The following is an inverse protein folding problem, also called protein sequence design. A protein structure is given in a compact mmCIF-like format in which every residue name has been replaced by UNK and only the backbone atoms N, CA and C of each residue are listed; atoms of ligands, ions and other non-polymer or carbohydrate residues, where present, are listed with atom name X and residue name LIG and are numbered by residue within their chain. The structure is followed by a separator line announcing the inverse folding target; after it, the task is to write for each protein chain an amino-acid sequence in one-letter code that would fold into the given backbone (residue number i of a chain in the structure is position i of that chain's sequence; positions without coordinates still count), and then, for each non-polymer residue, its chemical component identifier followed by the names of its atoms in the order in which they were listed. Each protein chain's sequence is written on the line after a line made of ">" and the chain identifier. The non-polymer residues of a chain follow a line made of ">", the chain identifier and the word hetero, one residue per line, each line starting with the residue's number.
data_IF_372356570307
#
_entry.id   IF_372356570307
#
_cell.length_a   1.000
_cell.length_b   1.000
_cell.length_c   1.000
_cell.angle_alpha   90.00
_cell.angle_beta   90.00
_cell.angle_gamma   90.00
#
_symmetry.space_group_name_H-M   'P 1'
#
loop_
_entity.id
_entity.type
_entity.pdbx_description
1 polymer ?
#
# COMPACT_ATOMS: atom_id res chain seq x y z
N UNK A 1 63.22 -11.64 72.64
CA UNK A 1 61.74 -11.94 72.33
C UNK A 1 61.43 -12.19 71.04
N UNK A 2 60.53 -13.59 70.41
CA UNK A 2 60.26 -13.35 69.22
C UNK A 2 59.19 -12.90 69.10
N UNK A 3 59.38 -12.70 67.25
CA UNK A 3 58.25 -12.11 66.72
C UNK A 3 56.90 -13.21 66.61
N UNK A 4 55.80 -12.47 66.50
CA UNK A 4 54.56 -13.19 65.77
C UNK A 4 54.24 -12.09 65.38
N UNK A 5 54.13 -12.09 63.78
CA UNK A 5 52.89 -11.56 63.42
C UNK A 5 51.89 -12.88 62.29
N UNK A 6 50.55 -12.69 62.83
CA UNK A 6 49.24 -14.05 62.37
C UNK A 6 49.62 -13.43 60.47
N UNK A 7 49.85 -14.28 60.05
CA UNK A 7 49.45 -13.58 58.48
C UNK A 7 48.27 -14.63 58.12
N UNK A 8 47.70 -13.26 57.71
CA UNK A 8 45.68 -13.75 57.20
C UNK A 8 46.14 -13.74 56.15
N UNK A 9 45.57 -15.15 56.10
CA UNK A 9 45.03 -15.72 54.49
C UNK A 9 43.47 -15.63 54.44
N UNK A 10 43.40 -14.43 54.11
CA UNK A 10 42.00 -13.98 53.13
C UNK A 10 42.18 -14.04 51.67
N UNK A 11 42.48 -15.27 50.96
CA UNK A 11 42.38 -15.06 49.20
C UNK A 11 41.60 -15.88 48.58
N UNK A 12 40.46 -15.62 48.70
CA UNK A 12 39.38 -16.29 47.61
C UNK A 12 38.19 -15.21 47.53
N UNK A 13 38.06 -14.31 46.98
CA UNK A 13 36.93 -13.88 45.92
C UNK A 13 37.39 -13.35 44.28
N UNK A 14 37.98 -13.73 43.84
CA UNK A 14 38.73 -12.76 42.76
C UNK A 14 38.51 -13.45 41.28
N UNK A 15 38.11 -14.60 41.19
CA UNK A 15 37.53 -15.71 39.87
C UNK A 15 35.70 -15.33 39.54
N UNK A 16 35.10 -15.49 40.69
CA UNK A 16 33.79 -14.95 40.44
C UNK A 16 33.07 -13.42 40.40
N UNK A 17 33.97 -12.72 41.14
CA UNK A 17 34.35 -11.51 40.60
C UNK A 17 34.61 -11.15 38.86
N UNK A 18 35.83 -11.72 38.54
CA UNK A 18 35.89 -11.60 36.94
C UNK A 18 34.77 -12.34 35.67
N UNK A 19 34.33 -13.23 36.23
CA UNK A 19 33.12 -14.18 35.54
C UNK A 19 31.87 -12.83 35.27
N UNK A 20 31.72 -12.46 36.62
CA UNK A 20 30.17 -11.52 36.49
C UNK A 20 31.04 -9.45 35.80
N UNK A 21 31.74 -9.78 35.86
CA UNK A 21 32.04 -8.40 35.17
C UNK A 21 32.08 -8.77 33.85
N UNK A 22 32.87 -9.92 33.03
CA UNK A 22 32.51 -10.19 31.67
C UNK A 22 31.11 -10.28 31.06
N UNK A 23 30.23 -11.15 32.08
CA UNK A 23 29.05 -10.96 31.84
C UNK A 23 27.94 -9.85 31.81
N UNK A 24 28.61 -8.71 32.40
CA UNK A 24 28.32 -7.11 32.68
C UNK A 24 28.69 -7.09 31.25
N UNK A 25 29.61 -7.15 30.60
CA UNK A 25 29.95 -6.56 29.38
C UNK A 25 29.88 -7.31 28.26
N UNK A 26 29.38 -9.10 27.90
CA UNK A 26 28.51 -9.52 27.10
C UNK A 26 27.18 -9.39 27.03
N UNK A 27 26.46 -9.23 27.88
CA UNK A 27 25.06 -9.20 27.28
C UNK A 27 24.69 -8.10 26.52
N UNK A 28 25.31 -6.75 27.10
CA UNK A 28 24.76 -5.56 26.70
C UNK A 28 25.51 -5.31 25.37
N UNK A 29 26.84 -6.15 24.67
CA UNK A 29 27.51 -5.99 23.46
C UNK A 29 26.40 -6.95 22.61
N UNK A 30 25.82 -8.42 23.47
CA UNK A 30 24.92 -9.43 22.69
C UNK A 30 23.80 -8.32 22.13
N UNK A 31 22.51 -8.15 22.97
CA UNK A 31 21.59 -6.74 22.79
C UNK A 31 22.24 -6.22 21.98
N UNK A 32 22.82 -5.61 21.66
CA UNK A 32 23.07 -4.40 20.89
C UNK A 32 23.62 -4.86 19.53
N UNK A 33 24.08 -6.02 19.07
CA UNK A 33 24.24 -6.63 18.04
C UNK A 33 23.00 -6.95 17.43
N UNK A 34 22.12 -7.77 18.12
CA UNK A 34 20.57 -8.07 17.89
C UNK A 34 20.26 -7.28 17.83
N UNK A 35 19.89 -5.99 17.85
CA UNK A 35 19.26 -4.77 17.66
C UNK A 35 19.40 -3.77 16.16
N UNK A 36 20.75 -4.16 15.56
CA UNK A 36 21.39 -3.70 14.59
C UNK A 36 21.28 -4.97 13.54
N UNK A 37 20.94 -6.01 13.88
CA UNK A 37 20.53 -7.09 12.74
C UNK A 37 19.18 -6.55 11.99
N UNK A 38 18.73 -5.51 12.53
CA UNK A 38 16.86 -5.56 12.38
C UNK A 38 16.72 -3.70 11.70
N UNK A 39 17.75 -3.91 10.64
CA UNK A 39 17.91 -2.77 10.09
C UNK A 39 17.43 -3.41 8.46
N UNK A 40 15.73 -3.49 8.29
CA UNK A 40 15.39 -4.44 7.08
C UNK A 40 15.88 -3.71 5.77
N UNK A 41 16.65 -3.90 5.22
CA UNK A 41 16.93 -3.39 3.66
C UNK A 41 15.93 -3.55 2.34
N UNK A 42 14.53 -3.39 3.46
CA UNK A 42 13.81 -3.72 1.78
C UNK A 42 13.57 -2.63 0.74
N UNK A 43 14.23 -3.04 0.14
CA UNK A 43 14.22 -2.34 -1.49
C UNK A 43 12.76 -2.09 -1.94
N UNK A 44 12.09 -0.86 -1.66
CA UNK A 44 11.11 -0.56 -2.01
C UNK A 44 10.74 -0.79 -3.77
N UNK A 45 10.65 -1.49 -4.49
CA UNK A 45 9.84 -1.79 -5.75
C UNK A 45 8.91 -1.12 -6.24
N UNK A 46 8.87 -0.01 -6.83
CA UNK A 46 7.84 0.51 -7.65
C UNK A 46 7.23 -0.11 -8.92
N UNK A 47 6.04 -0.86 -8.60
CA UNK A 47 5.60 -1.86 -9.64
C UNK A 47 4.45 -0.83 -10.30
N UNK A 48 4.29 -0.60 -11.28
CA UNK A 48 3.22 -0.24 -12.28
C UNK A 48 1.96 -0.60 -12.05
N UNK A 49 0.87 0.32 -11.54
CA UNK A 49 -0.03 -0.12 -11.35
C UNK A 49 -1.25 -0.85 -12.31
N UNK A 50 -1.70 -1.97 -12.79
CA UNK A 50 -1.87 -2.57 -13.59
C UNK A 50 -3.52 -1.68 -14.24
N UNK A 51 -3.39 -0.71 -15.63
CA UNK A 51 -4.52 -0.43 -16.08
C UNK A 51 -5.91 -1.19 -15.79
N UNK A 52 -6.66 -0.60 -14.61
CA UNK A 52 -7.87 -1.12 -14.78
C UNK A 52 -8.61 -1.00 -16.38
N UNK A 53 -8.80 -1.64 -17.15
CA UNK A 53 -9.83 -1.42 -18.39
C UNK A 53 -11.49 -1.01 -17.95
N UNK A 54 -11.58 -0.29 -18.61
CA UNK A 54 -13.07 1.07 -18.54
C UNK A 54 -13.84 -0.38 -18.60
N UNK A 55 -14.94 -0.59 -18.21
CA UNK A 55 -16.30 -1.64 -18.51
C UNK A 55 -16.18 -1.56 -20.22
N UNK A 56 -16.65 -2.50 -20.89
CA UNK A 56 -17.30 -2.61 -22.08
C UNK A 56 -18.32 -1.93 -22.27
N UNK A 57 -19.25 -1.64 -21.67
CA UNK A 57 -20.62 -1.06 -21.61
C UNK A 57 -20.32 0.63 -21.78
N UNK A 58 -19.33 0.79 -21.07
CA UNK A 58 -18.65 2.33 -21.32
C UNK A 58 -18.05 3.11 -22.64
N UNK A 59 -17.45 1.58 -23.49
CA UNK A 59 -16.85 1.97 -25.08
C UNK A 59 -17.51 1.53 -26.06
N UNK A 60 -18.43 1.13 -25.45
CA UNK A 60 -19.75 0.14 -26.63
C UNK A 60 -20.45 1.48 -27.66
N UNK A 61 -20.26 1.71 -28.73
CA UNK A 61 -20.83 2.73 -29.83
C UNK A 61 -22.13 2.63 -29.06
N UNK A 62 -22.63 4.09 -29.28
CA UNK A 62 -24.27 3.98 -29.27
C UNK A 62 -24.86 3.96 -30.91
N UNK A 63 -25.64 3.02 -30.37
CA UNK A 63 -26.79 2.91 -31.48
C UNK A 63 -26.89 3.51 -32.54
N UNK A 64 -26.70 3.78 -33.84
CA UNK A 64 -27.05 4.51 -34.88
C UNK A 64 -28.81 4.06 -34.95
N UNK A 65 -29.86 5.13 -34.38
CA UNK A 65 -31.17 4.59 -34.99
C UNK A 65 -31.63 4.46 -36.54
N UNK A 66 -32.55 3.74 -36.83
CA UNK A 66 -32.65 3.65 -38.23
C UNK A 66 -33.01 5.07 -39.19
N UNK A 67 -33.08 5.25 -39.87
CA UNK A 67 -33.48 6.67 -40.38
C UNK A 67 -33.79 6.70 -42.02
N UNK A 68 -35.31 6.69 -42.05
CA UNK A 68 -36.15 6.02 -43.54
C UNK A 68 -35.75 7.25 -43.97
N UNK A 69 -35.81 6.90 -45.69
CA UNK A 69 -35.39 7.65 -47.09
C UNK A 69 -36.69 8.83 -46.88
N UNK A 70 -38.11 8.25 -46.27
CA UNK A 70 -38.99 8.72 -46.22
C UNK A 70 -40.18 8.82 -45.16
N UNK A 71 -40.15 10.27 -44.54
CA UNK A 71 -40.93 9.86 -43.41
C UNK A 71 -41.77 11.26 -43.66
N UNK A 72 -42.92 10.60 -42.67
CA UNK A 72 -44.15 11.79 -42.12
C UNK A 72 -43.44 12.91 -40.96
N UNK A 73 -43.86 13.71 -40.97
CA UNK A 73 -43.89 14.94 -39.90
C UNK A 73 -43.95 14.39 -38.92
N UNK A 74 -44.87 13.22 -38.17
CA UNK A 74 -45.09 12.58 -37.16
C UNK A 74 -43.81 12.01 -36.96
N UNK A 75 -43.64 10.71 -38.29
CA UNK A 75 -42.74 10.46 -37.91
C UNK A 75 -40.84 10.60 -37.18
N UNK A 76 -41.03 12.36 -37.83
CA UNK A 76 -39.47 12.57 -37.75
C UNK A 76 -39.65 13.41 -36.25
N UNK A 77 -41.05 13.69 -35.76
CA UNK A 77 -41.13 14.07 -34.41
C UNK A 77 -40.70 13.26 -33.27
N UNK A 78 -41.57 11.79 -33.65
CA UNK A 78 -40.91 10.40 -32.92
C UNK A 78 -38.87 10.41 -33.02
N UNK A 79 -38.64 10.51 -34.32
CA UNK A 79 -37.12 10.03 -34.22
C UNK A 79 -36.21 11.29 -33.46
N UNK A 80 -36.80 12.31 -33.56
CA UNK A 80 -36.34 13.38 -32.56
C UNK A 80 -36.54 13.20 -30.73
N UNK A 81 -37.52 12.93 -30.48
CA UNK A 81 -38.16 12.15 -29.05
C UNK A 81 -36.95 10.91 -29.18
N UNK A 82 -36.70 10.13 -29.74
CA UNK A 82 -35.87 8.78 -29.92
C UNK A 82 -34.01 9.15 -29.65
N UNK A 83 -33.80 10.61 -30.42
CA UNK A 83 -32.73 10.66 -30.29
C UNK A 83 -32.13 11.49 -28.97
N UNK A 84 -33.24 12.49 -28.46
CA UNK A 84 -33.08 12.89 -27.46
C UNK A 84 -33.18 12.53 -26.21
N UNK A 85 -33.62 11.16 -26.04
CA UNK A 85 -33.83 10.20 -24.97
C UNK A 85 -32.51 9.81 -24.73
N UNK A 86 -32.03 9.47 -26.13
CA UNK A 86 -30.56 8.39 -25.95
C UNK A 86 -29.65 9.70 -26.05
N UNK A 87 -29.50 10.32 -26.10
CA UNK A 87 -28.36 11.78 -26.09
C UNK A 87 -28.66 11.70 -24.17
N UNK A 88 -29.75 11.87 -23.81
CA UNK A 88 -29.71 12.19 -22.37
C UNK A 88 -29.23 10.91 -21.57
N UNK A 89 -29.22 9.53 -22.23
CA UNK A 89 -28.56 8.54 -21.72
C UNK A 89 -27.14 8.27 -21.70
N UNK A 90 -26.92 9.18 -22.93
CA UNK A 90 -24.97 9.28 -23.36
C UNK A 90 -24.68 10.46 -22.06
N UNK A 91 -25.45 11.00 -21.96
CA UNK A 91 -25.04 12.24 -21.02
C UNK A 91 -24.72 11.46 -19.43
N UNK A 92 -25.85 10.74 -19.34
CA UNK A 92 -26.02 10.23 -17.76
C UNK A 92 -24.53 9.66 -17.88
N UNK A 93 -24.30 8.09 -18.82
CA UNK A 93 -22.96 7.50 -18.85
C UNK A 93 -21.62 8.45 -18.75
N UNK A 94 -21.76 9.06 -19.10
CA UNK A 94 -20.30 10.01 -19.15
C UNK A 94 -20.64 10.76 -17.67
N UNK A 95 -21.31 11.26 -17.24
CA UNK A 95 -21.09 11.76 -15.83
C UNK A 95 -21.23 10.47 -15.16
N UNK A 96 -21.57 9.30 -15.33
CA UNK A 96 -20.72 8.38 -14.26
C UNK A 96 -19.68 7.46 -14.31
N UNK A 97 -18.88 7.67 -15.44
CA UNK A 97 -17.28 7.86 -16.09
C UNK A 97 -16.66 8.61 -14.99
N UNK A 98 -16.92 9.79 -15.35
CA UNK A 98 -16.21 10.99 -14.60
C UNK A 98 -16.59 10.87 -13.00
N UNK A 99 -17.37 10.40 -12.52
CA UNK A 99 -17.50 9.92 -11.59
C UNK A 99 -16.77 8.92 -10.68
N UNK A 100 -16.81 7.69 -11.78
CA UNK A 100 -15.83 6.44 -11.21
C UNK A 100 -14.20 7.16 -11.85
N UNK A 101 -14.16 8.32 -11.83
CA UNK A 101 -12.63 8.36 -12.32
C UNK A 101 -12.07 9.12 -10.99
N UNK A 102 -13.40 10.21 -10.51
CA UNK A 102 -13.02 11.19 -9.60
C UNK A 102 -12.53 10.28 -8.31
N UNK A 103 -13.27 9.23 -7.97
CA UNK A 103 -13.04 7.99 -7.09
C UNK A 103 -11.25 7.42 -7.26
N UNK A 104 -10.96 7.18 -8.44
CA UNK A 104 -10.02 6.40 -8.68
C UNK A 104 -8.75 7.62 -8.01
N UNK A 105 -8.73 9.08 -7.87
CA UNK A 105 -7.94 9.98 -8.13
C UNK A 105 -7.62 10.25 -6.34
N UNK A 106 -9.01 10.08 -5.78
CA UNK A 106 -8.78 9.98 -4.40
C UNK A 106 -8.33 8.86 -3.43
#
# INVERSE_FOLDING_TARGET
>A
MQKSKSHWTHREPRLISGLLLRMMIALPVIFLLAQLSGCSNTKIVYVKVPLVQLPASLTAETPYPDIPDKMTWGQSLDLNVSLLSVLGQCNRDKADIRNAESKRLQ
#
